data_IF_589438074002
#
_entry.id   IF_589438074002
#
_cell.length_a   1.000
_cell.length_b   1.000
_cell.length_c   1.000
_cell.angle_alpha   90.00
_cell.angle_beta   90.00
_cell.angle_gamma   90.00
#
_symmetry.space_group_name_H-M   'P 1'
#
loop_
_entity.id
_entity.type
_entity.pdbx_description
1 polymer ?
#
# COMPACT_ATOMS: atom_id res chain seq x y z
N UNK A 1 5.98 -12.91 5.94
CA UNK A 1 6.39 -11.20 5.63
C UNK A 1 5.33 -10.74 5.43
N UNK A 2 4.41 -10.91 4.46
CA UNK A 2 3.27 -9.88 4.03
C UNK A 2 2.23 -9.98 4.72
N UNK A 3 2.08 -11.10 5.48
CA UNK A 3 1.21 -11.40 6.34
C UNK A 3 1.24 -10.44 7.84
N UNK A 4 2.45 -10.26 8.21
CA UNK A 4 2.98 -9.64 9.43
C UNK A 4 2.32 -7.50 8.69
N UNK A 5 3.01 -7.59 7.69
CA UNK A 5 2.04 -6.34 6.89
C UNK A 5 0.85 -6.09 7.13
N UNK A 6 -0.40 -6.90 6.85
CA UNK A 6 -1.60 -7.34 6.80
C UNK A 6 -1.64 -7.07 8.57
N UNK A 7 -1.18 -7.63 9.64
CA UNK A 7 -1.44 -8.01 10.89
C UNK A 7 -1.04 -6.90 11.52
N UNK A 8 -0.16 -6.20 10.86
CA UNK A 8 0.69 -4.03 11.54
C UNK A 8 -0.53 -3.22 10.98
N UNK A 9 -0.93 -3.42 9.65
CA UNK A 9 -1.99 -2.20 9.41
C UNK A 9 -3.11 -2.39 9.42
N UNK A 10 -3.64 -3.35 10.05
CA UNK A 10 -4.89 -3.84 10.16
C UNK A 10 -5.24 -3.25 12.01
N UNK A 11 -4.40 -3.77 12.54
CA UNK A 11 -3.97 -3.27 13.76
C UNK A 11 -3.77 -2.12 14.36
N UNK A 12 -2.91 -0.95 13.22
CA UNK A 12 -2.89 0.32 13.48
C UNK A 12 -4.21 0.87 13.40
N UNK A 13 -5.09 0.78 11.93
CA UNK A 13 -6.25 0.88 11.64
C UNK A 13 -7.52 0.91 12.80
N UNK A 14 -7.52 -0.54 13.60
CA UNK A 14 -8.25 -0.36 14.81
C UNK A 14 -8.11 0.45 15.61
N UNK A 15 -6.49 0.87 16.00
CA UNK A 15 -6.08 1.52 17.30
C UNK A 15 -6.51 3.12 16.89
N UNK A 16 -6.37 3.69 15.10
CA UNK A 16 -6.83 5.10 14.99
C UNK A 16 -8.54 5.30 14.69
N UNK A 17 -8.75 4.17 14.45
CA UNK A 17 -10.44 4.25 14.53
C UNK A 17 -11.20 4.94 15.94
N UNK A 18 -10.58 3.95 16.91
CA UNK A 18 -11.15 4.13 18.80
C UNK A 18 -10.55 5.34 19.01
N UNK A 19 -9.22 6.42 18.32
CA UNK A 19 -8.72 6.94 19.24
C UNK A 19 -9.07 8.59 18.12
N UNK A 20 -9.23 8.60 17.29
CA UNK A 20 -8.99 9.91 15.88
C UNK A 20 -10.76 9.82 15.38
N UNK A 21 -10.92 11.41 15.77
CA UNK A 21 -12.16 11.99 15.13
C UNK A 21 -12.07 11.99 13.79
N UNK A 22 -13.19 11.16 13.07
CA UNK A 22 -12.68 11.59 11.12
C UNK A 22 -12.98 13.46 11.01
N UNK A 23 -11.97 13.66 9.89
CA UNK A 23 -11.49 14.86 9.59
C UNK A 23 -10.62 15.20 10.56
N UNK A 24 -10.66 15.62 11.66
CA UNK A 24 -9.82 15.88 12.62
C UNK A 24 -8.57 15.97 12.38
N UNK A 25 -7.69 16.93 12.40
CA UNK A 25 -6.37 16.55 12.62
C UNK A 25 -5.56 17.08 13.66
N UNK A 26 -4.64 16.40 14.06
CA UNK A 26 -3.87 15.95 15.24
C UNK A 26 -2.77 16.15 14.99
N UNK A 27 -1.56 16.94 15.45
CA UNK A 27 -0.40 17.54 14.82
C UNK A 27 0.26 16.70 15.42
N UNK A 28 1.70 16.53 14.89
CA UNK A 28 2.87 15.53 15.08
C UNK A 28 4.08 16.77 15.61
N UNK A 29 4.04 17.07 14.34
CA UNK A 29 5.38 17.85 13.67
C UNK A 29 4.73 19.30 13.44
N UNK A 30 4.38 20.39 14.32
CA UNK A 30 3.61 21.60 13.51
C UNK A 30 2.57 21.35 12.78
N UNK A 31 2.20 22.17 12.12
CA UNK A 31 0.64 21.58 10.89
C UNK A 31 1.14 21.06 9.72
N UNK A 32 2.21 20.79 9.64
CA UNK A 32 3.21 20.08 7.98
C UNK A 32 2.75 18.18 8.52
N UNK A 33 3.14 17.82 9.54
CA UNK A 33 2.93 15.93 10.08
C UNK A 33 1.81 16.17 11.40
N UNK A 34 0.97 14.98 11.28
CA UNK A 34 0.24 15.04 11.93
C UNK A 34 -0.60 13.45 11.33
N UNK A 35 -1.61 13.32 12.43
CA UNK A 35 -2.66 12.58 11.87
C UNK A 35 -4.06 13.11 11.72
N UNK A 36 -4.80 12.48 10.68
CA UNK A 36 -6.24 12.71 10.59
C UNK A 36 -6.78 11.79 9.85
N UNK A 37 -7.63 11.28 10.15
CA UNK A 37 -8.65 10.11 10.16
C UNK A 37 -9.69 10.51 8.74
N UNK A 38 -9.03 9.74 7.75
CA UNK A 38 -9.69 9.43 6.49
C UNK A 38 -10.78 8.29 5.96
N UNK A 39 -11.73 8.27 5.24
CA UNK A 39 -12.54 7.45 4.67
C UNK A 39 -12.01 7.42 2.97
N UNK A 40 -11.25 6.95 2.90
CA UNK A 40 -10.91 6.97 1.31
C UNK A 40 -11.71 5.73 0.30
N UNK A 41 -12.60 6.30 -0.42
CA UNK A 41 -13.29 5.70 -1.09
C UNK A 41 -12.45 4.83 -2.50
N UNK A 42 -11.39 5.39 -2.29
CA UNK A 42 -10.55 5.05 -4.17
C UNK A 42 -9.70 6.36 -4.86
N UNK A 43 -9.91 7.03 -4.49
CA UNK A 43 -9.38 8.57 -4.88
C UNK A 43 -7.62 8.37 -4.66
N UNK A 44 -6.69 7.64 -5.68
CA UNK A 44 -5.59 8.35 -5.74
C UNK A 44 -5.36 9.65 -6.06
N UNK A 45 -4.83 10.34 -5.64
CA UNK A 45 -4.23 11.90 -5.53
C UNK A 45 -5.62 12.53 -5.61
N UNK A 46 -6.76 11.72 -5.25
CA UNK A 46 -7.72 12.88 -5.42
C UNK A 46 -8.39 12.86 -6.70
N UNK A 47 -8.16 11.65 -7.52
CA UNK A 47 -8.86 11.17 -8.83
C UNK A 47 -9.94 10.02 -8.72
N UNK A 48 -11.07 10.18 -8.88
CA UNK A 48 -12.09 8.95 -8.41
C UNK A 48 -12.22 8.05 -9.24
N UNK A 49 -11.62 6.71 -9.13
CA UNK A 49 -11.13 5.73 -9.92
C UNK A 49 -12.83 4.37 -9.24
N UNK A 50 -12.95 3.98 -10.25
CA UNK A 50 -14.31 3.28 -10.40
C UNK A 50 -13.80 2.19 -9.64
N UNK A 51 -14.72 1.30 -8.63
CA UNK A 51 -14.50 0.76 -7.71
C UNK A 51 -13.73 -0.66 -7.93
N UNK A 52 -14.18 -1.06 -9.20
CA UNK A 52 -13.71 -2.12 -9.88
C UNK A 52 -11.82 -2.27 -9.89
N UNK A 53 -11.23 -1.13 -10.34
CA UNK A 53 -10.07 -1.01 -10.05
C UNK A 53 -9.10 -1.70 -8.92
N UNK A 54 -9.43 -0.98 -8.06
CA UNK A 54 -8.50 -1.68 -7.04
C UNK A 54 -8.35 -3.30 -6.40
N UNK A 55 -9.25 -4.07 -6.90
CA UNK A 55 -9.41 -5.50 -6.60
C UNK A 55 -8.57 -5.95 -8.09
N UNK A 56 -8.48 -5.61 -8.65
CA UNK A 56 -8.80 -5.81 -10.29
C UNK A 56 -7.13 -5.71 -10.30
N UNK A 57 -6.36 -4.15 -9.69
CA UNK A 57 -4.97 -4.22 -9.65
C UNK A 57 -3.83 -4.71 -8.36
N UNK A 58 -4.93 -4.98 -7.29
CA UNK A 58 -4.22 -6.12 -6.20
C UNK A 58 -4.37 -7.70 -7.13
N UNK A 59 -5.17 -8.55 -7.79
CA UNK A 59 -5.04 -9.61 -8.04
C UNK A 59 -3.53 -9.59 -9.27
N UNK A 60 -3.47 -8.26 -10.25
CA UNK A 60 -2.73 -7.65 -11.12
C UNK A 60 -1.23 -8.02 -10.53
N UNK A 61 -1.20 -7.45 -9.48
CA UNK A 61 0.04 -7.28 -8.33
C UNK A 61 0.43 -8.92 -8.04
N UNK A 62 -0.25 -9.34 -7.57
CA UNK A 62 -0.57 -11.04 -6.75
C UNK A 62 0.19 -11.87 -7.32
N UNK A 63 -0.85 -11.59 -9.21
CA UNK A 63 -0.17 -12.32 -10.37
C UNK A 63 1.21 -12.27 -11.51
N UNK A 64 1.55 -11.50 -10.53
CA UNK A 64 2.95 -10.13 -11.51
C UNK A 64 4.04 -10.81 -9.92
N UNK A 65 3.80 -10.61 -8.50
CA UNK A 65 4.87 -11.57 -7.66
C UNK A 65 4.66 -12.60 -7.83
N UNK A 66 3.83 -13.34 -8.10
CA UNK A 66 3.55 -15.17 -7.82
C UNK A 66 4.66 -15.21 -9.35
N UNK A 67 4.23 -14.92 -9.97
CA UNK A 67 5.33 -15.28 -11.67
C UNK A 67 6.77 -15.05 -11.34
N UNK A 68 7.18 -14.04 -10.32
CA UNK A 68 8.57 -13.73 -10.03
C UNK A 68 9.01 -14.80 -8.83
N UNK A 69 8.22 -15.06 -8.26
CA UNK A 69 8.69 -16.03 -7.18
C UNK A 69 9.98 -16.86 -8.16
N UNK A 70 11.02 -17.24 -7.06
CA UNK A 70 12.01 -17.92 -7.49
C UNK A 70 13.59 -16.93 -8.41
N UNK A 71 13.12 -15.91 -8.92
CA UNK A 71 13.90 -15.44 -9.57
C UNK A 71 14.76 -14.27 -9.31
N UNK A 72 13.98 -13.80 -8.06
CA UNK A 72 14.70 -12.59 -6.98
C UNK A 72 15.46 -12.95 -6.04
N UNK A 73 16.35 -12.98 -5.00
CA UNK A 73 17.25 -12.87 -4.65
C UNK A 73 16.33 -12.28 -3.07
N UNK A 74 16.62 -12.39 -1.69
CA UNK A 74 16.17 -12.14 -0.48
C UNK A 74 15.55 -11.00 -0.57
N UNK A 75 16.07 -10.10 -1.21
CA UNK A 75 15.71 -8.31 -1.08
C UNK A 75 14.45 -8.19 -2.11
N UNK A 76 14.31 -8.92 -2.94
CA UNK A 76 13.41 -9.00 -4.16
C UNK A 76 12.41 -9.57 -3.31
N UNK A 77 12.36 -10.81 -2.42
CA UNK A 77 11.24 -11.63 -1.39
C UNK A 77 10.91 -10.39 -0.53
N UNK A 78 11.34 -9.84 -0.15
CA UNK A 78 11.32 -8.64 1.02
C UNK A 78 10.49 -7.85 0.60
N UNK A 79 11.39 -7.68 -0.76
CA UNK A 79 10.02 -6.18 -1.60
C UNK A 79 8.39 -6.77 -2.01
N UNK A 80 8.81 -7.92 -2.82
CA UNK A 80 7.00 -8.67 -3.19
C UNK A 80 6.24 -9.20 -1.96
N UNK A 81 7.05 -9.36 -0.36
CA UNK A 81 6.16 -9.54 1.01
C UNK A 81 5.55 -7.80 1.21
N UNK A 82 6.32 -7.25 0.95
CA UNK A 82 5.61 -5.90 0.93
C UNK A 82 4.80 -5.17 0.26
N UNK A 83 5.04 -5.30 -1.13
CA UNK A 83 3.69 -5.07 -1.71
C UNK A 83 2.54 -6.07 -2.02
N UNK A 84 2.81 -7.33 -1.76
CA UNK A 84 1.48 -8.27 -0.94
C UNK A 84 1.13 -7.58 -0.07
N UNK A 85 1.64 -7.39 1.10
CA UNK A 85 1.06 -7.63 2.07
C UNK A 85 0.03 -6.10 1.96
N UNK A 86 0.64 -4.94 1.91
CA UNK A 86 0.23 -3.90 1.86
C UNK A 86 -1.72 -4.10 0.72
N UNK A 87 -1.00 -4.31 -0.32
CA UNK A 87 -2.20 -4.66 -1.66
C UNK A 87 -3.37 -5.71 -0.53
N UNK A 88 -2.83 -6.23 0.22
CA UNK A 88 -3.98 -7.39 1.20
C UNK A 88 -4.42 -6.62 2.09
N UNK A 89 -3.41 -5.33 2.74
CA UNK A 89 -4.18 -4.56 3.81
C UNK A 89 -5.35 -4.11 3.42
N UNK A 90 -5.26 -2.70 2.67
CA UNK A 90 -6.11 -2.24 1.94
C UNK A 90 -7.28 -2.99 1.05
N UNK A 91 -6.89 -4.40 0.59
CA UNK A 91 -8.25 -5.04 0.35
C UNK A 91 -9.24 -5.77 1.46
N UNK A 92 -8.31 -5.73 2.56
CA UNK A 92 -9.06 -6.45 3.29
C UNK A 92 -10.14 -5.16 4.18
N UNK A 93 -9.27 -3.93 4.18
CA UNK A 93 -10.41 -2.61 4.61
C UNK A 93 -11.87 -2.48 3.48
N UNK A 94 -12.06 -3.31 2.02
CA UNK A 94 -12.43 -2.69 1.04
C UNK A 94 -13.69 -3.57 1.82
N UNK A 95 -13.08 -4.63 1.39
CA UNK A 95 -13.89 -6.05 2.12
C UNK A 95 -14.64 -6.32 3.34
N UNK A 96 -14.10 -5.40 4.38
CA UNK A 96 -14.77 -5.41 5.51
C UNK A 96 -15.76 -4.11 5.68
N UNK A 97 -15.61 -3.06 5.36
CA UNK A 97 -16.54 -2.13 5.11
C UNK A 97 -17.15 -2.01 3.66
N UNK A 98 -17.24 -3.60 3.01
CA UNK A 98 -18.50 -2.96 1.95
C UNK A 98 -19.58 -2.89 2.04
N UNK A 99 -20.28 -2.35 1.37
CA UNK A 99 -22.05 -2.10 0.95
C UNK A 99 -22.66 -3.22 0.52
N UNK A 100 -24.16 -3.52 0.51
CA UNK A 100 -24.82 -4.66 -0.21
C UNK A 100 -24.89 -3.91 -1.41
N UNK A 101 -24.44 -4.95 -2.33
CA UNK A 101 -24.45 -4.17 -3.84
C UNK A 101 -22.97 -3.74 -4.28
N UNK A 102 -21.78 -3.67 -3.29
CA UNK A 102 -20.74 -3.10 -3.85
C UNK A 102 -20.08 -4.03 -2.80
N UNK A 103 -19.61 -5.45 -2.93
CA UNK A 103 -18.99 -5.86 -2.19
C UNK A 103 -17.55 -6.22 -1.58
N UNK A 104 -16.37 -4.87 -2.69
CA UNK A 104 -15.03 -4.88 -3.06
C UNK A 104 -15.18 -2.77 -3.16
N UNK A 105 -16.19 -2.16 -2.71
CA UNK A 105 -16.22 -0.65 -3.09
C UNK A 105 -16.02 -0.26 -1.17
N UNK A 106 -16.02 -0.51 -0.56
CA UNK A 106 -15.56 -0.14 1.13
C UNK A 106 -14.77 0.59 0.61
N UNK A 107 -14.91 1.28 2.04
CA UNK A 107 -13.23 2.53 2.01
C UNK A 107 -12.39 1.67 2.75
N UNK A 108 -11.39 2.44 2.32
CA UNK A 108 -9.90 2.04 3.11
C UNK A 108 -9.79 3.21 4.62
N UNK A 109 -9.32 3.03 5.25
CA UNK A 109 -8.83 3.82 6.50
C UNK A 109 -7.57 4.42 6.40
N UNK A 110 -7.31 5.51 5.61
CA UNK A 110 -6.04 6.51 5.36
C UNK A 110 -6.00 7.35 7.15
N UNK A 111 -4.72 7.67 7.72
CA UNK A 111 -4.52 8.55 9.01
C UNK A 111 -3.24 9.28 8.76
N UNK A 112 -2.40 8.88 7.84
CA UNK A 112 -0.99 9.89 8.14
C UNK A 112 -1.52 11.02 7.37
N UNK A 113 -0.97 11.80 8.14
CA UNK A 113 -1.41 13.69 7.31
C UNK A 113 0.35 14.20 7.17
N UNK A 114 1.12 14.37 5.65
CA UNK A 114 2.15 14.60 5.71
C UNK A 114 1.91 16.01 4.45
N UNK A 115 1.63 17.09 5.19
CA UNK A 115 1.22 18.47 4.34
C UNK A 115 0.14 18.48 3.37
N UNK A 116 0.38 18.99 2.11
CA UNK A 116 -0.53 18.54 0.96
C UNK A 116 -0.60 17.16 0.53
N UNK A 117 0.11 16.08 0.88
CA UNK A 117 0.27 14.92 0.35
C UNK A 117 -1.50 14.44 0.87
N UNK A 118 -1.79 13.50 -0.18
CA UNK A 118 -2.82 12.74 0.20
C UNK A 118 -3.25 12.04 1.50
N UNK A 119 -3.75 11.72 2.21
CA UNK A 119 -4.04 10.98 3.35
C UNK A 119 -3.24 9.06 2.80
N UNK A 120 -2.67 8.81 3.79
CA UNK A 120 -2.08 7.57 3.52
C UNK A 120 -2.22 6.06 5.02
N UNK A 121 -1.51 5.19 4.89
CA UNK A 121 -1.57 4.46 5.93
C UNK A 121 -0.53 3.10 5.72
N UNK A 122 -0.24 2.85 7.05
CA UNK A 122 0.41 1.51 6.78
C UNK A 122 0.51 0.59 5.30
N UNK A 123 -0.51 0.58 4.93
CA UNK A 123 -0.33 -0.54 4.03
C UNK A 123 -0.05 0.39 2.28
N UNK A 124 0.01 1.57 2.05
CA UNK A 124 0.52 2.14 1.28
C UNK A 124 1.79 2.79 1.47
N UNK A 125 2.23 2.87 2.48
CA UNK A 125 3.84 2.94 2.86
C UNK A 125 4.58 1.31 2.57
N UNK A 126 4.24 0.33 3.15
CA UNK A 126 4.69 -0.73 2.22
C UNK A 126 4.69 -1.17 0.85
N UNK A 127 3.87 -1.07 0.18
CA UNK A 127 3.63 -0.59 -1.04
C UNK A 127 4.79 0.00 -1.67
N UNK A 128 4.62 1.21 -1.26
CA UNK A 128 5.70 2.37 -2.13
C UNK A 128 6.99 2.01 -1.61
N UNK A 129 7.34 1.53 -0.67
CA UNK A 129 8.51 0.59 0.20
C UNK A 129 9.35 -0.26 -1.12
N UNK A 130 7.96 -1.62 -1.20
CA UNK A 130 8.35 -2.36 -1.72
C UNK A 130 8.59 -2.04 -3.39
N UNK A 131 7.70 -1.52 -3.93
CA UNK A 131 8.02 -0.76 -5.41
C UNK A 131 9.20 -0.37 -5.75
N UNK A 132 9.70 0.86 -4.60
CA UNK A 132 11.08 1.62 -4.65
C UNK A 132 12.01 0.65 -4.82
N UNK A 133 11.53 -0.58 -3.87
CA UNK A 133 12.73 -1.54 -3.53
C UNK A 133 13.32 -2.37 -5.03
N UNK A 134 12.16 -2.95 -5.91
CA UNK A 134 11.75 -3.90 -6.89
C UNK A 134 12.45 -2.93 -7.93
N UNK A 135 12.27 -1.58 -8.30
CA UNK A 135 12.90 -0.72 -9.02
C UNK A 135 14.19 -0.51 -8.95
N UNK A 136 14.65 -0.10 -7.82
CA UNK A 136 15.89 -0.44 -7.30
C UNK A 136 16.58 -1.46 -7.19
N UNK A 137 16.36 -2.80 -7.32
CA UNK A 137 17.21 -4.10 -7.79
C UNK A 137 16.88 -4.37 -9.53
N UNK A 138 15.81 -3.96 -9.94
CA UNK A 138 15.95 -4.33 -11.47
C UNK A 138 17.17 -3.39 -12.17
N UNK A 139 17.17 -2.03 -11.94
CA UNK A 139 18.41 -0.77 -12.17
C UNK A 139 19.15 -1.54 -11.89
N UNK A 140 19.99 -1.92 -10.83
CA UNK A 140 20.92 -2.87 -10.33
C UNK A 140 21.22 -4.26 -10.84
N UNK A 141 20.25 -5.02 -11.65
CA UNK A 141 20.52 -6.06 -12.45
C UNK A 141 20.69 -5.54 -13.67
N UNK A 142 20.20 -4.81 -14.31
CA UNK A 142 20.57 -4.24 -15.85
C UNK A 142 21.73 -3.23 -15.95
N UNK A 143 22.38 -3.36 -14.99
CA UNK A 143 23.67 -2.47 -14.75
C UNK A 143 24.57 -3.74 -14.64
N UNK A 144 24.18 -4.72 -13.78
CA UNK A 144 25.76 -5.45 -13.80
C UNK A 144 25.63 -7.09 -15.36
N UNK A 145 24.62 -6.88 -15.46
CA UNK A 145 24.37 -7.45 -17.18
C UNK A 145 24.69 -6.51 -18.21
N UNK A 146 24.83 -5.27 -18.38
CA UNK A 146 25.60 -4.25 -19.18
C UNK A 146 27.28 -4.18 -19.03
N UNK A 147 27.63 -4.54 -17.52
CA UNK A 147 28.83 -4.47 -17.36
C UNK A 147 29.81 -6.15 -17.76
N UNK A 148 28.78 -7.06 -17.83
CA UNK A 148 29.30 -8.21 -18.41
C UNK A 148 29.35 -8.48 -20.08
N UNK A 149 29.03 -7.22 -20.66
CA UNK A 149 28.69 -8.09 -22.32
C UNK A 149 30.10 -7.22 -22.35
N UNK A 150 31.00 -8.24 -23.04
CA UNK A 150 31.93 -7.98 -23.92
C UNK A 150 31.94 -6.78 -24.97
N UNK A 151 32.72 -5.73 -24.97
CA UNK A 151 32.58 -5.15 -26.14
C UNK A 151 32.96 -5.76 -27.50
#
# INVERSE_FOLDING_TARGET
MAAAVVVVDQAVKVAVLEVLTPGRFVPLLGDAVGWQLVFNPGAAFGIPLPAPVFPVATVVVLVAVLRSLGETGRAGVVAQALVVGGALGNLADRVVRATPGDPLGGLVVDYVAWGSFPRFNVADAAITVGVVLLLVLLLLEERRERARQPA
#
